data_IF_183317737509
#
_entry.id   IF_183317737509
#
_cell.length_a   1.000
_cell.length_b   1.000
_cell.length_c   1.000
_cell.angle_alpha   90.00
_cell.angle_beta   90.00
_cell.angle_gamma   90.00
#
_symmetry.space_group_name_H-M   'P 1'
#
loop_
_entity.id
_entity.type
_entity.pdbx_description
1 polymer ?
#
# COMPACT_ATOMS: atom_id res chain seq x y z
N UNK A 1 -6.29 5.27 -43.85
CA UNK A 1 -6.72 5.40 -42.42
C UNK A 1 -8.00 4.06 -41.94
N UNK A 2 -8.91 4.43 -43.22
CA UNK A 2 -9.60 2.95 -42.50
C UNK A 2 -9.10 1.83 -42.96
N UNK A 3 -8.37 1.27 -43.46
CA UNK A 3 -7.41 -0.24 -43.60
C UNK A 3 -6.85 -0.41 -42.21
N UNK A 4 -6.10 0.35 -41.68
CA UNK A 4 -5.59 -0.02 -40.38
C UNK A 4 -6.19 -0.05 -39.44
N UNK A 5 -7.77 0.48 -39.09
CA UNK A 5 -8.21 0.86 -37.82
C UNK A 5 -9.09 -0.56 -38.04
N UNK A 6 -9.25 -1.16 -39.17
CA UNK A 6 -10.06 -3.01 -39.64
C UNK A 6 -9.19 -3.40 -39.18
N UNK A 7 -8.13 -3.03 -39.87
CA UNK A 7 -6.58 -3.89 -39.19
C UNK A 7 -6.37 -4.64 -37.58
N UNK A 8 -6.56 -3.46 -37.10
CA UNK A 8 -6.14 -3.68 -35.73
C UNK A 8 -7.25 -4.45 -35.02
N UNK A 9 -8.67 -3.88 -35.28
CA UNK A 9 -9.80 -4.44 -35.07
C UNK A 9 -10.44 -5.81 -35.36
N UNK A 10 -9.62 -6.91 -36.58
CA UNK A 10 -9.32 -7.88 -37.01
C UNK A 10 -7.96 -8.45 -36.04
N UNK A 11 -7.38 -8.14 -35.79
CA UNK A 11 -6.16 -8.99 -34.90
C UNK A 11 -6.81 -8.54 -33.53
N UNK A 12 -7.39 -7.91 -32.96
CA UNK A 12 -7.96 -7.93 -31.64
C UNK A 12 -9.49 -9.21 -31.60
N UNK A 13 -9.95 -9.37 -32.50
CA UNK A 13 -11.30 -10.41 -32.68
C UNK A 13 -10.41 -11.81 -32.88
N UNK A 14 -9.54 -11.77 -33.70
CA UNK A 14 -9.47 -13.29 -34.09
C UNK A 14 -7.78 -13.70 -33.24
N UNK A 15 -6.95 -12.82 -32.56
CA UNK A 15 -6.13 -13.18 -32.13
C UNK A 15 -6.34 -13.82 -30.66
N UNK A 16 -5.97 -14.61 -30.30
CA UNK A 16 -6.45 -14.88 -28.64
C UNK A 16 -5.16 -13.92 -27.64
N UNK A 17 -6.36 -13.92 -26.06
CA UNK A 17 -5.04 -12.62 -25.60
C UNK A 17 -3.89 -13.18 -25.39
N UNK A 18 -3.45 -14.00 -25.40
CA UNK A 18 -2.31 -14.20 -25.12
C UNK A 18 -1.15 -14.14 -26.21
N UNK A 19 -1.65 -13.88 -27.17
CA UNK A 19 -0.84 -13.28 -28.58
C UNK A 19 -0.99 -12.30 -28.79
N UNK A 20 -1.79 -11.71 -28.29
CA UNK A 20 -2.71 -9.99 -28.41
C UNK A 20 -1.40 -9.18 -28.31
N UNK A 21 -0.73 -8.78 -27.23
CA UNK A 21 0.60 -8.28 -27.30
C UNK A 21 1.42 -8.20 -28.24
N UNK A 22 1.62 -9.64 -28.57
CA UNK A 22 2.60 -9.94 -29.64
C UNK A 22 2.39 -9.17 -30.78
N UNK A 23 1.44 -9.41 -31.66
CA UNK A 23 0.69 -9.50 -32.58
C UNK A 23 0.34 -7.77 -33.00
N UNK A 24 -0.04 -7.03 -31.55
CA UNK A 24 -0.24 -5.58 -31.62
C UNK A 24 1.40 -4.78 -31.86
N UNK A 25 2.37 -5.70 -31.50
CA UNK A 25 3.85 -5.15 -31.36
C UNK A 25 4.17 -5.40 -32.62
N UNK A 26 3.90 -6.40 -33.47
CA UNK A 26 4.55 -6.53 -35.32
C UNK A 26 3.70 -5.57 -35.32
N UNK A 27 2.51 -5.54 -35.67
CA UNK A 27 1.87 -4.10 -36.05
C UNK A 27 2.76 -2.61 -36.14
N UNK A 28 2.74 -2.63 -34.69
CA UNK A 28 3.56 -1.24 -34.98
C UNK A 28 5.01 -1.08 -35.22
N UNK A 29 5.53 -2.79 -35.43
CA UNK A 29 6.35 -2.40 -36.01
C UNK A 29 6.26 -1.91 -37.89
N UNK A 30 5.54 -2.80 -38.02
CA UNK A 30 5.09 -2.59 -39.71
C UNK A 30 4.92 -0.87 -40.02
N UNK A 31 4.18 -0.63 -39.01
CA UNK A 31 3.63 0.97 -39.13
C UNK A 31 4.03 2.03 -38.19
N UNK A 32 5.16 2.08 -37.77
CA UNK A 32 5.82 2.95 -36.39
C UNK A 32 5.58 4.60 -36.99
N UNK A 33 4.81 4.90 -38.02
CA UNK A 33 4.07 6.33 -37.82
C UNK A 33 2.76 6.57 -37.14
N UNK A 34 2.33 4.85 -36.88
CA UNK A 34 1.01 4.64 -36.44
C UNK A 34 0.85 4.19 -34.97
N UNK A 35 2.00 3.82 -34.00
CA UNK A 35 1.77 3.03 -33.14
C UNK A 35 1.11 3.72 -32.11
N UNK A 36 1.60 5.18 -31.85
CA UNK A 36 0.35 5.55 -30.81
C UNK A 36 -0.88 5.31 -31.13
N UNK A 37 -1.61 5.32 -31.91
CA UNK A 37 -2.67 4.98 -32.42
C UNK A 37 -3.47 3.55 -31.99
N UNK A 38 -2.36 2.46 -32.89
CA UNK A 38 -2.54 1.76 -32.89
C UNK A 38 -2.84 0.69 -31.44
N UNK A 39 -1.84 1.45 -30.20
CA UNK A 39 -1.95 0.95 -29.09
C UNK A 39 -3.32 1.82 -28.01
N UNK A 40 -3.65 2.67 -28.66
CA UNK A 40 -4.59 3.54 -27.92
C UNK A 40 -6.11 2.20 -28.09
N UNK A 41 -6.33 2.74 -29.25
CA UNK A 41 -7.26 1.81 -29.97
C UNK A 41 -7.38 0.24 -29.58
N UNK A 42 -6.70 -0.39 -29.52
CA UNK A 42 -6.03 -1.72 -29.15
C UNK A 42 -6.55 -2.18 -27.78
N UNK A 43 -6.05 -0.90 -26.67
CA UNK A 43 -5.58 -1.65 -25.60
C UNK A 43 -6.64 -0.62 -24.46
N UNK A 44 -7.01 0.73 -25.54
CA UNK A 44 -8.07 1.27 -25.19
C UNK A 44 -9.33 1.73 -25.21
N UNK A 45 -9.30 1.50 -26.46
CA UNK A 45 -10.84 1.84 -27.35
C UNK A 45 -11.49 0.27 -27.55
N UNK A 46 -10.56 -0.71 -27.81
CA UNK A 46 -11.09 -1.63 -28.18
C UNK A 46 -11.31 -2.71 -27.11
N UNK A 47 -11.52 -2.79 -26.04
CA UNK A 47 -11.05 -3.77 -24.57
C UNK A 47 -9.80 -4.51 -24.84
N UNK A 48 -8.92 -4.48 -25.67
CA UNK A 48 -7.54 -5.50 -25.51
C UNK A 48 -6.90 -6.05 -24.44
N UNK A 49 -7.62 -5.12 -23.16
CA UNK A 49 -6.69 -5.58 -21.85
C UNK A 49 -7.90 -6.77 -21.63
N UNK A 50 -8.66 -6.11 -21.41
CA UNK A 50 -10.16 -7.41 -21.16
C UNK A 50 -9.68 -8.78 -21.81
N UNK A 51 -9.07 -8.83 -23.06
CA UNK A 51 -9.03 -10.02 -23.54
C UNK A 51 -8.31 -10.40 -23.05
N UNK A 52 -7.44 -9.72 -23.04
CA UNK A 52 -5.66 -10.34 -22.44
C UNK A 52 -5.74 -11.30 -20.99
N UNK A 53 -6.59 -9.97 -20.33
CA UNK A 53 -7.10 -10.51 -18.78
C UNK A 53 -8.07 -11.66 -19.10
N UNK A 54 -8.98 -12.12 -19.78
CA UNK A 54 -9.86 -12.96 -19.65
C UNK A 54 -8.80 -14.38 -20.53
N UNK A 55 -8.11 -14.70 -21.63
CA UNK A 55 -7.77 -15.92 -22.51
C UNK A 55 -6.06 -15.68 -21.90
N UNK A 56 -5.34 -14.93 -21.48
CA UNK A 56 -4.48 -15.14 -21.01
C UNK A 56 -4.24 -16.44 -20.03
N UNK A 57 -3.08 -16.94 -19.69
CA UNK A 57 -3.14 -17.95 -18.87
C UNK A 57 -2.71 -17.25 -17.16
N UNK A 58 -2.76 -17.01 -16.35
CA UNK A 58 -2.66 -15.94 -15.30
C UNK A 58 -1.30 -16.07 -14.81
N UNK A 59 -0.37 -17.40 -14.80
CA UNK A 59 0.92 -16.99 -14.84
C UNK A 59 1.85 -16.09 -15.84
N UNK A 60 1.30 -15.79 -16.96
CA UNK A 60 1.99 -14.89 -18.18
C UNK A 60 1.63 -13.81 -18.26
N UNK A 61 -0.14 -13.36 -17.49
CA UNK A 61 -0.14 -11.92 -17.41
C UNK A 61 0.29 -10.82 -17.10
N UNK A 62 1.06 -10.85 -16.32
CA UNK A 62 2.23 -9.93 -15.72
C UNK A 62 3.05 -9.89 -16.59
N UNK A 63 3.74 -10.88 -16.97
CA UNK A 63 4.80 -10.42 -17.99
C UNK A 63 4.24 -10.26 -19.24
N UNK A 64 2.97 -10.22 -19.67
CA UNK A 64 2.80 -9.68 -21.28
C UNK A 64 2.35 -8.11 -20.73
N UNK A 65 1.33 -7.98 -19.43
CA UNK A 65 1.51 -6.32 -19.12
C UNK A 65 2.71 -5.54 -19.30
N UNK A 66 3.79 -6.38 -18.78
CA UNK A 66 5.34 -5.69 -18.60
C UNK A 66 5.74 -5.69 -19.81
N UNK A 67 5.70 -6.91 -20.87
CA UNK A 67 6.37 -6.78 -22.08
C UNK A 67 5.87 -5.30 -22.57
N UNK A 68 4.00 -4.61 -22.66
CA UNK A 68 3.37 -4.33 -23.25
C UNK A 68 3.83 -3.25 -22.86
N UNK A 69 4.01 -2.88 -21.82
CA UNK A 69 4.94 -1.23 -21.28
C UNK A 69 5.91 -0.95 -21.47
N UNK A 70 7.21 -1.65 -21.60
CA UNK A 70 8.38 -1.83 -22.12
C UNK A 70 8.47 -1.74 -24.00
N UNK A 71 7.77 -1.97 -24.34
CA UNK A 71 7.29 -1.98 -25.91
C UNK A 71 6.85 -0.26 -26.20
N UNK A 72 6.15 0.58 -25.18
CA UNK A 72 5.36 1.32 -25.38
C UNK A 72 5.51 2.30 -24.12
N UNK A 73 6.94 2.65 -23.65
CA UNK A 73 7.14 3.32 -22.55
C UNK A 73 6.27 4.62 -22.91
N UNK A 74 5.98 5.21 -23.86
CA UNK A 74 5.58 6.81 -23.73
C UNK A 74 3.91 6.59 -23.43
N UNK A 75 3.35 5.56 -23.20
CA UNK A 75 2.00 4.97 -23.07
C UNK A 75 2.01 4.54 -21.51
N UNK A 76 2.95 4.09 -20.84
CA UNK A 76 2.76 3.54 -19.70
C UNK A 76 1.16 4.18 -18.46
N UNK A 77 0.71 5.35 -18.49
CA UNK A 77 -0.14 6.14 -17.80
C UNK A 77 -1.57 5.68 -18.69
N UNK A 78 -1.42 5.56 -19.81
CA UNK A 78 -2.75 5.16 -20.90
C UNK A 78 -3.31 3.47 -20.55
N UNK A 79 -1.86 2.99 -20.23
CA UNK A 79 -1.72 1.39 -20.15
C UNK A 79 -2.06 0.98 -18.80
N UNK A 80 -2.27 1.60 -17.56
CA UNK A 80 -2.14 1.16 -16.54
C UNK A 80 -3.44 1.46 -15.92
N UNK A 81 -4.00 3.02 -16.46
CA UNK A 81 -5.63 3.25 -16.19
C UNK A 81 -6.32 2.46 -17.17
N UNK A 82 -6.30 1.79 -18.21
CA UNK A 82 -6.78 0.65 -18.96
C UNK A 82 -6.73 -0.29 -18.35
N UNK A 83 -5.48 -0.91 -17.47
CA UNK A 83 -5.59 -1.87 -16.72
C UNK A 83 -6.56 -2.04 -15.40
N UNK A 84 -6.16 -0.69 -14.93
CA UNK A 84 -6.78 -0.41 -13.64
C UNK A 84 -8.21 -0.72 -13.60
N UNK A 85 -8.89 0.28 -14.82
CA UNK A 85 -10.13 0.59 -14.94
C UNK A 85 -10.95 -1.13 -15.29
N UNK A 86 -10.17 -1.84 -15.56
CA UNK A 86 -10.71 -3.33 -16.11
C UNK A 86 -9.89 -3.84 -14.67
N UNK A 87 -11.47 -3.90 -14.02
CA UNK A 87 -10.77 -4.07 -12.39
C UNK A 87 -10.51 -6.25 -12.18
N UNK A 88 -11.27 -6.15 -12.99
CA UNK A 88 -10.57 -7.62 -13.08
C UNK A 88 -9.31 -8.32 -13.65
N UNK A 89 -8.54 -7.09 -14.16
CA UNK A 89 -7.28 -8.18 -13.95
C UNK A 89 -6.46 -7.80 -13.19
N UNK A 90 -6.41 -7.20 -12.19
CA UNK A 90 -5.51 -6.94 -10.94
C UNK A 90 -6.61 -8.49 -9.53
N UNK A 91 -7.70 -8.14 -9.44
CA UNK A 91 -8.53 -9.64 -9.28
C UNK A 91 -8.06 -10.43 -9.45
N UNK A 92 -8.23 -10.92 -10.30
CA UNK A 92 -7.61 -12.35 -11.38
C UNK A 92 -6.65 -12.34 -10.69
N UNK A 93 -5.34 -11.68 -10.66
CA UNK A 93 -4.03 -11.53 -10.33
C UNK A 93 -4.14 -12.16 -8.78
N UNK A 94 -5.44 -11.06 -7.93
CA UNK A 94 -5.05 -11.63 -6.77
C UNK A 94 -5.62 -12.92 -6.34
N UNK A 95 -7.01 -13.15 -7.51
CA UNK A 95 -7.72 -14.57 -6.90
C UNK A 95 -6.96 -16.00 -7.03
N UNK A 96 -6.24 -15.84 -8.28
CA UNK A 96 -5.47 -17.32 -8.93
C UNK A 96 -3.97 -17.33 -8.24
N UNK A 97 -3.71 -16.16 -7.79
CA UNK A 97 -2.20 -16.47 -6.97
C UNK A 97 -2.20 -17.89 -5.64
N UNK A 98 -1.73 -18.62 -6.05
CA UNK A 98 -2.06 -20.43 -5.65
C UNK A 98 -1.08 -20.32 -4.58
N UNK A 99 -0.70 -19.45 -3.65
CA UNK A 99 0.32 -19.45 -2.49
C UNK A 99 1.60 -19.34 -2.84
N UNK A 100 2.95 -19.70 -1.91
CA UNK A 100 4.32 -19.48 -2.42
C UNK A 100 4.56 -17.81 -2.86
N UNK A 101 4.18 -17.31 -2.11
CA UNK A 101 4.52 -15.30 -2.10
C UNK A 101 4.55 -15.18 -4.06
N UNK A 102 4.08 -15.98 -4.87
CA UNK A 102 3.64 -15.31 -5.98
C UNK A 102 2.91 -13.91 -6.46
N UNK A 103 1.96 -13.78 -5.69
CA UNK A 103 1.03 -12.50 -5.63
C UNK A 103 2.23 -11.31 -5.19
N UNK A 104 3.20 -11.52 -4.05
CA UNK A 104 4.02 -10.58 -4.13
C UNK A 104 5.29 -10.19 -5.04
N UNK A 105 5.64 -11.28 -5.53
CA UNK A 105 6.39 -11.23 -6.58
C UNK A 105 5.85 -10.71 -7.91
N UNK A 106 4.38 -10.96 -8.52
CA UNK A 106 3.45 -10.15 -9.20
C UNK A 106 3.05 -8.75 -9.20
N UNK A 107 3.06 -8.35 -8.00
CA UNK A 107 2.96 -7.01 -7.59
C UNK A 107 4.66 -6.29 -7.45
N UNK A 108 5.68 -6.79 -7.56
CA UNK A 108 6.65 -6.41 -7.75
C UNK A 108 7.02 -5.62 -9.09
N UNK A 109 6.78 -7.38 -9.83
CA UNK A 109 6.97 -6.91 -11.68
C UNK A 109 5.96 -5.93 -12.10
N UNK A 110 4.36 -5.81 -11.43
CA UNK A 110 3.85 -4.82 -11.59
C UNK A 110 4.20 -3.27 -11.68
N UNK A 111 4.99 -3.47 -10.14
CA UNK A 111 5.68 -2.27 -9.96
C UNK A 111 6.75 -1.56 -10.65
N UNK A 112 7.12 -2.81 -11.20
CA UNK A 112 8.61 -2.32 -11.98
C UNK A 112 8.38 -1.87 -13.26
N UNK A 113 7.17 -2.65 -13.82
CA UNK A 113 6.29 -2.18 -14.68
C UNK A 113 5.47 -0.65 -15.05
N UNK A 114 5.26 0.06 -14.13
CA UNK A 114 4.60 0.88 -13.93
C UNK A 114 5.19 2.11 -12.75
N UNK A 115 6.32 2.28 -12.78
CA UNK A 115 6.99 3.29 -11.54
C UNK A 115 6.25 4.17 -11.02
N UNK A 116 5.78 5.26 -11.95
CA UNK A 116 4.64 6.47 -11.42
C UNK A 116 3.70 6.17 -10.96
N UNK A 117 2.78 5.12 -11.44
CA UNK A 117 1.56 4.90 -10.85
C UNK A 117 1.71 3.54 -9.53
N UNK A 118 2.88 3.43 -8.72
CA UNK A 118 3.06 2.57 -7.77
C UNK A 118 2.39 2.71 -6.74
N UNK A 119 1.85 4.01 -6.53
CA UNK A 119 0.97 4.51 -5.07
C UNK A 119 -0.45 3.93 -5.42
N UNK A 120 -0.82 4.09 -6.61
CA UNK A 120 -2.02 4.03 -7.25
C UNK A 120 -2.35 2.22 -7.35
N UNK A 121 -1.45 1.74 -8.02
CA UNK A 121 -1.39 0.34 -7.69
C UNK A 121 -1.33 -0.70 -6.70
N UNK A 122 -0.80 0.17 -5.35
CA UNK A 122 -0.63 -0.40 -4.17
C UNK A 122 -2.25 -0.30 -3.17
N UNK A 123 -2.82 1.02 -3.55
CA UNK A 123 -3.58 1.22 -2.85
C UNK A 123 -5.03 0.07 -3.30
N UNK A 124 -4.90 0.25 -5.08
CA UNK A 124 -6.48 -0.96 -5.53
C UNK A 124 -5.37 -2.57 -4.86
N UNK A 125 -4.31 -2.94 -4.87
CA UNK A 125 -4.04 -4.31 -4.05
C UNK A 125 -4.44 -4.15 -2.66
N UNK A 126 -4.31 -3.15 -1.77
CA UNK A 126 -4.84 -3.00 -0.58
C UNK A 126 -6.43 -3.35 -0.58
N UNK A 127 -7.02 -2.34 -1.05
CA UNK A 127 -8.49 -2.64 -1.55
C UNK A 127 -9.26 -3.47 -2.13
N UNK A 128 -8.21 -4.59 -2.66
CA UNK A 128 -8.99 -5.73 -3.45
C UNK A 128 -8.21 -6.74 -2.57
N UNK A 129 -8.00 -6.57 -1.18
CA UNK A 129 -7.72 -7.67 -0.02
C UNK A 129 -6.21 -8.23 -0.49
N UNK A 130 -5.80 -8.20 -1.48
CA UNK A 130 -4.52 -8.46 -1.73
C UNK A 130 -2.96 -8.58 -0.89
N UNK A 131 -2.73 -7.54 -0.13
CA UNK A 131 -2.57 -7.39 1.00
C UNK A 131 -3.13 -9.26 2.43
N UNK A 132 -4.34 -9.07 2.62
CA UNK A 132 -5.18 -9.86 3.22
C UNK A 132 -4.40 -11.16 3.27
N UNK A 133 -4.44 -11.65 1.78
CA UNK A 133 -4.33 -12.96 1.00
C UNK A 133 -3.11 -12.72 1.37
N UNK A 134 -1.73 -12.48 1.15
CA UNK A 134 -0.75 -12.52 1.55
C UNK A 134 -0.36 -12.86 3.02
N UNK A 135 -0.74 -12.10 3.95
CA UNK A 135 -1.22 -12.51 5.44
C UNK A 135 -1.86 -13.93 5.18
N UNK A 136 -2.82 -14.34 4.99
CA UNK A 136 -3.49 -15.45 4.91
C UNK A 136 -3.14 -16.55 4.40
N UNK A 137 -1.82 -16.73 3.25
CA UNK A 137 -1.60 -17.48 2.66
C UNK A 137 -0.84 -18.68 3.66
N UNK A 138 -1.09 -20.03 3.08
CA UNK A 138 -1.07 -21.16 4.24
C UNK A 138 0.33 -21.63 4.37
N UNK A 139 1.05 -21.37 3.10
CA UNK A 139 2.30 -21.34 3.03
C UNK A 139 3.36 -20.52 3.45
N UNK A 140 3.57 -21.34 5.32
CA UNK A 140 4.30 -21.07 6.08
C UNK A 140 4.67 -19.52 6.54
N UNK A 141 4.89 -19.39 7.65
CA UNK A 141 5.55 -17.85 7.82
C UNK A 141 6.79 -17.25 7.99
N UNK A 142 7.50 -18.93 7.27
CA UNK A 142 8.76 -18.18 7.19
C UNK A 142 9.27 -17.30 6.23
N UNK A 143 8.40 -17.50 4.95
CA UNK A 143 7.91 -16.25 3.50
C UNK A 143 7.17 -15.10 3.64
N UNK A 144 6.24 -15.15 5.02
CA UNK A 144 5.80 -13.54 5.32
C UNK A 144 6.36 -12.69 5.50
N UNK A 145 7.77 -12.76 6.32
CA UNK A 145 8.73 -11.59 5.99
C UNK A 145 9.21 -11.64 4.64
N UNK A 146 9.55 -12.40 3.49
CA UNK A 146 10.37 -12.39 2.84
C UNK A 146 9.15 -11.78 1.96
N UNK A 147 7.88 -12.12 2.08
CA UNK A 147 6.60 -10.98 0.72
C UNK A 147 6.40 -9.86 1.71
N UNK A 148 6.31 -9.67 2.37
CA UNK A 148 6.22 -8.29 3.03
C UNK A 148 7.38 -7.14 2.60
N UNK A 149 8.80 -8.08 2.63
CA UNK A 149 10.16 -7.50 1.69
C UNK A 149 9.87 -7.00 0.45
N UNK A 150 9.53 -7.84 -0.20
CA UNK A 150 9.28 -7.34 -1.70
C UNK A 150 8.28 -7.02 -1.98
N UNK A 151 7.29 -7.08 -1.16
CA UNK A 151 6.61 -5.25 -1.37
C UNK A 151 6.84 -3.97 -0.90
N UNK A 152 7.44 -4.36 0.19
CA UNK A 152 8.39 -3.16 0.19
C UNK A 152 9.38 -2.48 -0.51
N UNK A 153 9.88 -3.15 -0.83
CA UNK A 153 10.73 -2.91 -2.16
C UNK A 153 9.93 -2.58 -3.62
N UNK A 154 9.01 -2.67 -3.74
CA UNK A 154 8.01 -2.89 -4.94
C UNK A 154 7.37 -1.19 -4.60
N UNK A 155 6.93 -1.11 -3.89
CA UNK A 155 6.04 0.09 -3.02
C UNK A 155 7.02 0.84 -2.11
N UNK A 156 8.34 1.31 -2.02
CA UNK A 156 8.98 2.08 -1.43
C UNK A 156 8.28 3.49 -0.41
N UNK A 157 7.38 4.19 -1.27
CA UNK A 157 6.50 5.48 -1.01
C UNK A 157 5.23 4.70 0.00
N UNK A 158 5.00 3.75 0.15
CA UNK A 158 3.86 3.13 0.86
C UNK A 158 4.01 2.01 2.06
N UNK A 159 5.59 2.15 2.26
CA UNK A 159 6.16 0.93 3.27
C UNK A 159 5.54 1.58 4.36
N UNK A 160 5.03 2.63 5.05
CA UNK A 160 4.18 2.76 6.09
C UNK A 160 2.89 2.30 6.16
N UNK A 161 2.44 2.73 5.36
CA UNK A 161 1.18 2.08 5.18
C UNK A 161 0.75 0.40 4.81
N UNK A 162 1.65 0.10 4.09
CA UNK A 162 1.98 -1.33 3.96
C UNK A 162 2.39 -2.20 5.79
N UNK A 163 3.31 -1.41 6.61
CA UNK A 163 3.42 -1.83 7.69
C UNK A 163 2.27 -1.79 8.33
N UNK A 164 1.44 -0.84 8.42
CA UNK A 164 0.19 -0.48 8.98
C UNK A 164 -1.02 -1.48 8.70
N UNK A 165 -0.86 -1.48 7.61
CA UNK A 165 -1.78 -2.58 7.18
C UNK A 165 -1.53 -4.12 7.20
N UNK A 166 0.08 -4.47 7.42
CA UNK A 166 0.27 -5.74 8.04
C UNK A 166 0.47 -5.52 9.47
N UNK A 167 0.49 -5.18 10.26
CA UNK A 167 0.06 -4.86 11.65
C UNK A 167 -2.18 -4.85 11.86
N UNK A 168 -2.47 -4.76 10.79
CA UNK A 168 -4.00 -4.40 11.14
C UNK A 168 -4.64 -6.14 10.66
N UNK A 169 -3.82 -6.73 9.98
CA UNK A 169 -4.44 -7.67 9.09
C UNK A 169 -3.89 -9.00 9.65
N UNK A 170 -3.96 -9.13 10.84
CA UNK A 170 -3.04 -10.28 12.01
C UNK A 170 -1.55 -10.71 11.86
N UNK A 171 -0.35 -9.85 10.79
CA UNK A 171 0.50 -10.10 10.22
C UNK A 171 1.32 -11.12 11.38
N UNK A 172 1.28 -9.98 12.52
CA UNK A 172 2.71 -10.14 13.40
C UNK A 172 2.05 -11.78 13.75
N UNK A 173 0.74 -11.94 14.69
CA UNK A 173 -0.04 -13.12 15.44
C UNK A 173 0.34 -14.23 14.12
N UNK A 174 0.32 -14.20 12.88
CA UNK A 174 0.72 -15.28 11.45
C UNK A 174 2.03 -15.44 12.30
N UNK A 175 2.74 -14.37 12.37
CA UNK A 175 3.99 -14.67 12.74
C UNK A 175 4.91 -15.30 14.02
N UNK A 176 3.87 -15.08 14.86
CA UNK A 176 4.16 -15.78 16.46
C UNK A 176 3.36 -17.12 16.24
N UNK A 177 2.27 -17.55 16.24
CA UNK A 177 2.00 -18.90 15.78
C UNK A 177 2.92 -19.55 15.09
N UNK A 178 3.28 -19.72 13.92
CA UNK A 178 4.27 -20.74 13.16
C UNK A 178 5.60 -20.36 13.79
N UNK A 179 6.00 -19.50 14.50
CA UNK A 179 7.58 -19.09 15.12
C UNK A 179 6.99 -20.35 16.73
N UNK A 180 5.84 -20.78 17.33
CA UNK A 180 5.24 -21.46 18.32
C UNK A 180 6.28 -22.68 18.03
N UNK A 181 6.41 -23.29 16.98
CA UNK A 181 6.75 -25.06 16.41
C UNK A 181 8.20 -25.05 16.15
N UNK A 182 9.39 -23.89 16.51
CA UNK A 182 10.52 -24.23 15.96
C UNK A 182 11.34 -23.25 17.09
N UNK A 183 12.47 -23.40 17.79
CA UNK A 183 13.15 -23.07 18.27
C UNK A 183 14.25 -21.47 18.17
N UNK A 184 13.70 -21.14 16.93
CA UNK A 184 14.68 -19.65 16.46
C UNK A 184 13.85 -18.58 15.22
N UNK A 185 12.62 -18.84 14.83
CA UNK A 185 11.42 -18.13 14.15
C UNK A 185 11.48 -16.67 14.52
N UNK A 186 11.21 -16.23 15.66
CA UNK A 186 10.72 -15.19 16.11
C UNK A 186 11.43 -14.07 16.19
N UNK A 187 12.55 -14.51 16.93
CA UNK A 187 13.67 -13.10 16.85
C UNK A 187 14.30 -12.84 15.53
N UNK A 188 14.44 -14.42 14.73
CA UNK A 188 15.00 -13.66 13.36
C UNK A 188 13.59 -13.21 12.36
N UNK A 189 12.74 -13.73 12.40
CA UNK A 189 11.30 -12.91 11.98
C UNK A 189 11.32 -11.26 12.14
N UNK A 190 11.57 -10.97 13.36
CA UNK A 190 11.07 -9.41 13.75
C UNK A 190 12.77 -9.15 13.41
N UNK A 191 13.80 -9.62 13.47
CA UNK A 191 14.99 -8.31 12.86
C UNK A 191 14.89 -8.62 11.15
N UNK A 192 14.07 -9.55 10.54
CA UNK A 192 14.43 -9.20 8.58
C UNK A 192 13.41 -8.09 8.87
N UNK A 193 11.99 -8.09 9.76
CA UNK A 193 11.28 -6.82 9.61
C UNK A 193 11.96 -5.71 10.02
N UNK A 194 12.77 -5.41 10.74
CA UNK A 194 13.04 -4.36 11.23
C UNK A 194 14.51 -3.72 10.12
N UNK A 195 14.97 -4.81 9.35
CA UNK A 195 15.68 -4.46 8.00
C UNK A 195 14.50 -4.05 7.00
N UNK A 196 13.48 -4.09 6.75
CA UNK A 196 12.68 -3.82 5.77
C UNK A 196 11.80 -2.22 6.47
N UNK A 197 11.97 -2.23 7.99
CA UNK A 197 11.17 -1.01 8.52
C UNK A 197 12.59 -0.42 9.21
N UNK A 198 13.25 0.09 8.58
CA UNK A 198 14.34 0.82 9.65
C UNK A 198 13.77 1.68 10.48
N UNK A 199 13.00 2.58 10.18
CA UNK A 199 12.44 3.52 11.05
C UNK A 199 12.16 2.77 12.29
N UNK A 200 11.53 1.69 12.15
CA UNK A 200 11.14 1.29 13.55
C UNK A 200 11.35 0.07 13.74
N UNK A 201 13.15 -0.10 13.49
CA UNK A 201 13.58 -0.80 14.30
C UNK A 201 14.43 -1.22 15.65
N UNK A 202 14.18 0.15 16.47
CA UNK A 202 13.76 -0.20 17.60
C UNK A 202 12.79 -1.30 18.70
N UNK A 203 11.28 -0.88 17.55
CA UNK A 203 10.34 -1.36 18.06
C UNK A 203 10.03 -2.76 18.18
N UNK A 204 10.88 -3.36 17.16
CA UNK A 204 10.76 -5.00 16.91
C UNK A 204 12.00 -5.65 17.68
N UNK A 205 12.37 -4.57 18.49
CA UNK A 205 13.43 -5.16 19.71
C UNK A 205 12.58 -5.37 21.07
N UNK A 206 11.14 -4.85 20.79
CA UNK A 206 10.28 -4.94 22.13
C UNK A 206 10.05 -6.57 22.37
N UNK A 207 9.65 -6.38 23.65
CA UNK A 207 8.50 -7.86 24.25
C UNK A 207 7.25 -7.77 22.76
N UNK A 208 7.07 -8.70 22.64
CA UNK A 208 6.27 -9.23 21.21
C UNK A 208 5.01 -8.36 20.91
N UNK A 209 4.24 -8.73 22.32
CA UNK A 209 2.93 -7.87 22.73
C UNK A 209 2.89 -6.39 22.70
N UNK A 210 4.52 -5.95 22.51
CA UNK A 210 4.56 -4.50 22.60
C UNK A 210 4.66 -3.83 21.19
N UNK A 211 5.69 -4.61 20.21
CA UNK A 211 5.57 -4.27 18.88
C UNK A 211 4.56 -3.50 18.17
N UNK A 212 3.64 -3.87 18.21
CA UNK A 212 2.10 -3.49 17.41
C UNK A 212 1.80 -2.28 18.40
N UNK A 213 2.01 -1.90 19.49
CA UNK A 213 1.38 -0.69 19.77
C UNK A 213 2.20 0.52 19.85
N UNK A 214 3.90 0.00 20.12
CA UNK A 214 5.22 1.14 19.82
C UNK A 214 4.95 1.40 18.50
N UNK A 215 5.04 0.59 16.81
CA UNK A 215 4.87 0.96 15.75
C UNK A 215 3.81 1.89 15.37
N UNK A 216 2.28 1.40 15.82
CA UNK A 216 1.55 2.04 15.71
C UNK A 216 1.06 3.99 16.45
N UNK A 217 2.20 3.70 17.48
CA UNK A 217 2.65 5.28 17.88
C UNK A 217 3.54 6.21 17.53
N UNK A 218 4.30 5.29 17.19
CA UNK A 218 5.44 5.87 16.26
C UNK A 218 4.90 6.55 14.61
N UNK A 219 3.94 5.49 14.34
CA UNK A 219 3.42 6.24 13.11
C UNK A 219 2.34 7.39 13.20
N UNK A 220 1.46 6.99 13.96
CA UNK A 220 0.57 8.18 14.49
C UNK A 220 1.29 9.03 14.55
N UNK A 221 2.77 9.22 15.60
CA UNK A 221 3.12 10.70 15.58
C UNK A 221 3.65 11.59 14.49
N UNK A 222 4.19 10.76 13.41
CA UNK A 222 4.67 11.49 12.29
C UNK A 222 3.85 11.84 11.50
N UNK A 223 2.45 11.11 11.54
CA UNK A 223 0.88 11.57 10.89
C UNK A 223 0.44 12.71 11.72
N UNK A 224 0.64 12.80 12.62
CA UNK A 224 0.21 14.24 13.37
C UNK A 224 1.33 15.37 13.34
N UNK A 225 2.45 15.38 13.17
CA UNK A 225 3.52 15.95 12.90
C UNK A 225 3.66 16.29 11.44
N UNK A 226 3.35 15.94 10.06
CA UNK A 226 3.66 15.88 8.87
C UNK A 226 1.92 16.84 9.04
N UNK A 227 0.87 16.39 9.42
CA UNK A 227 -0.30 17.31 9.26
C UNK A 227 -0.34 18.66 9.86
N UNK A 228 0.38 18.77 11.22
CA UNK A 228 1.10 20.02 11.78
C UNK A 228 1.37 21.20 10.78
N UNK A 229 2.82 20.60 9.89
CA UNK A 229 3.55 21.20 9.46
C UNK A 229 2.88 21.42 7.76
N UNK A 230 1.91 20.64 7.93
CA UNK A 230 1.13 21.09 6.60
C UNK A 230 0.10 21.93 6.55
N UNK A 231 -0.22 22.59 7.76
CA UNK A 231 -1.01 23.43 8.64
C UNK A 231 -0.63 24.69 8.68
N UNK A 232 0.72 24.27 9.25
CA UNK A 232 1.58 25.62 9.50
C UNK A 232 2.21 26.49 8.01
N UNK A 233 2.42 25.70 7.08
CA UNK A 233 2.54 26.36 5.97
C UNK A 233 1.31 26.91 5.12
N UNK A 234 0.09 26.42 5.17
CA UNK A 234 -1.04 26.98 4.87
C UNK A 234 -1.79 27.89 5.19
N UNK A 235 -1.54 28.15 6.70
CA UNK A 235 -2.34 29.62 7.08
C UNK A 235 -1.32 30.74 8.00
N UNK A 236 -1.49 31.85 8.31
CA UNK A 236 -0.72 33.21 8.77
C UNK A 236 -2.04 33.02 10.18
N UNK A 237 -2.31 32.34 10.81
CA UNK A 237 -3.63 31.58 11.65
C UNK A 237 -3.28 30.94 12.86
N UNK A 238 -3.28 32.11 14.11
CA UNK A 238 -3.23 31.35 15.21
C UNK A 238 -3.95 30.08 15.93
N UNK A 239 -5.19 29.77 15.07
CA UNK A 239 -5.63 28.41 15.70
C UNK A 239 -5.94 27.44 14.62
N UNK A 240 -6.44 25.97 15.23
CA UNK A 240 -6.40 24.84 14.79
C UNK A 240 -7.28 23.85 15.27
N UNK A 241 -8.37 22.71 14.73
CA UNK A 241 -8.73 21.87 15.33
C UNK A 241 -8.65 20.40 15.35
N UNK A 242 -8.09 19.59 16.16
CA UNK A 242 -7.50 18.02 15.51
C UNK A 242 -8.45 17.20 16.24
N UNK A 243 -9.21 16.73 15.22
CA UNK A 243 -9.83 15.14 16.10
C UNK A 243 -9.20 14.40 15.70
N UNK A 244 -8.93 13.77 17.35
CA UNK A 244 -8.19 12.41 17.40
C UNK A 244 -9.28 11.13 17.70
N UNK A 245 -8.81 9.98 17.24
CA UNK A 245 -9.37 8.64 17.57
C UNK A 245 -9.77 8.92 18.68
N UNK A 246 -10.90 7.99 19.46
CA UNK A 246 -11.12 7.84 20.50
C UNK A 246 -10.37 6.77 21.31
N UNK A 247 -9.72 6.16 20.92
CA UNK A 247 -8.45 5.01 21.55
C UNK A 247 -7.17 5.66 21.82
N UNK A 248 -7.02 6.99 21.50
CA UNK A 248 -5.90 7.97 21.67
C UNK A 248 -6.59 8.93 23.10
N UNK A 249 -7.31 9.14 23.06
CA UNK A 249 -7.92 10.04 23.92
C UNK A 249 -7.90 9.53 25.34
N UNK A 250 -7.70 7.47 25.49
CA UNK A 250 -7.17 7.19 27.05
C UNK A 250 -6.31 7.52 27.53
N UNK A 251 -4.58 7.83 26.52
CA UNK A 251 -3.37 8.07 26.76
C UNK A 251 -3.37 9.63 26.82
N UNK A 252 -4.37 10.32 26.39
CA UNK A 252 -4.03 11.84 25.95
C UNK A 252 -5.04 12.38 27.07
N UNK A 253 -4.81 12.58 28.25
CA UNK A 253 -5.77 12.84 29.52
C UNK A 253 -5.45 14.81 29.53
N UNK A 254 -5.01 15.11 28.68
CA UNK A 254 -4.49 16.50 28.73
C UNK A 254 -5.88 17.42 27.42
N UNK A 255 -6.45 16.48 26.94
CA UNK A 255 -7.36 16.90 25.65
C UNK A 255 -8.84 16.57 26.47
N UNK A 256 -9.13 17.33 27.42
CA UNK A 256 -10.46 17.39 27.44
C UNK A 256 -11.19 17.05 26.44
N UNK A 257 -12.13 16.31 26.44
CA UNK A 257 -13.30 16.00 25.80
C UNK A 257 -14.57 17.21 26.03
N UNK A 258 -14.48 18.36 25.66
CA UNK A 258 -15.12 19.36 26.36
C UNK A 258 -15.96 19.34 25.42
N UNK A 259 -17.17 19.33 25.31
CA UNK A 259 -18.24 19.49 24.52
C UNK A 259 -18.21 21.70 23.53
N UNK A 260 -17.31 21.77 24.24
CA UNK A 260 -17.08 22.71 23.42
C UNK A 260 -15.18 22.90 22.93
N UNK A 261 -15.18 22.80 22.25
CA UNK A 261 -13.19 22.84 21.34
C UNK A 261 -12.99 23.76 22.04
N UNK A 262 -11.75 22.92 23.23
CA UNK A 262 -10.51 24.28 23.36
C UNK A 262 -9.99 24.76 22.49
N UNK A 263 -9.49 25.58 22.22
CA UNK A 263 -8.22 25.85 21.52
C UNK A 263 -7.03 25.54 22.10
N UNK A 264 -6.28 24.37 21.54
CA UNK A 264 -5.06 23.85 21.80
C UNK A 264 -3.94 24.65 21.29
N UNK A 265 -3.18 25.06 21.83
CA UNK A 265 -2.06 25.78 21.38
C UNK A 265 -0.74 25.08 21.14
N UNK A 266 0.08 25.33 20.45
CA UNK A 266 1.56 24.55 19.88
C UNK A 266 2.37 24.43 21.03
N UNK A 267 2.27 25.10 22.40
CA UNK A 267 3.41 24.93 23.57
C UNK A 267 2.74 23.38 24.27
N UNK A 268 1.15 23.40 24.18
CA UNK A 268 0.60 22.74 24.88
C UNK A 268 0.35 21.12 24.07
N UNK A 269 1.03 21.29 22.73
CA UNK A 269 1.06 19.87 22.04
C UNK A 269 2.51 19.50 22.44
N UNK A 270 3.75 20.38 22.53
CA UNK A 270 4.75 19.94 22.24
C UNK A 270 5.60 19.45 23.61
N UNK A 271 4.45 20.37 24.84
CA UNK A 271 4.83 19.95 25.83
C UNK A 271 4.18 18.39 26.33
N UNK A 272 3.37 17.95 26.07
CA UNK A 272 2.50 16.95 26.00
C UNK A 272 3.69 15.91 25.65
N UNK A 273 3.92 16.16 24.45
CA UNK A 273 5.21 14.93 23.94
C UNK A 273 6.46 15.01 25.06
N UNK A 274 6.78 16.05 25.12
CA UNK A 274 8.26 16.67 26.13
C UNK A 274 8.38 15.53 27.40
N UNK A 275 6.84 15.71 27.85
CA UNK A 275 6.83 15.11 29.64
C UNK A 275 6.49 13.71 29.38
N UNK A 276 6.29 12.75 28.28
CA UNK A 276 5.96 11.36 28.21
C UNK A 276 4.36 11.29 28.50
N UNK A 277 3.91 10.45 27.92
CA UNK A 277 2.33 10.56 27.93
C UNK A 277 1.93 9.77 29.43
N UNK A 278 3.00 9.06 30.34
CA UNK A 278 2.68 8.38 31.41
C UNK A 278 2.78 9.09 32.86
N UNK A 279 2.95 10.90 32.95
CA UNK A 279 2.54 11.33 33.96
C UNK A 279 1.33 11.32 34.88
N UNK A 280 0.93 10.31 35.50
CA UNK A 280 -0.22 10.69 36.40
C UNK A 280 0.07 11.86 37.28
N UNK A 281 -0.68 12.97 36.74
CA UNK A 281 -0.66 14.02 37.57
C UNK A 281 -0.93 14.23 39.40
N UNK A 282 -0.77 14.64 39.82
CA UNK A 282 -1.13 14.20 41.59
C UNK A 282 -2.35 14.84 41.64
N UNK A 283 -3.16 14.38 42.13
CA UNK A 283 -4.87 14.79 42.99
C UNK A 283 -4.48 16.87 43.36
N UNK A 284 -3.43 16.85 43.94
CA UNK A 284 -3.10 18.27 44.07
C UNK A 284 -3.49 19.31 42.80
N UNK A 285 -2.53 18.51 41.70
CA UNK A 285 -2.36 19.39 40.51
C UNK A 285 -3.78 19.66 40.00
N UNK A 286 -4.85 18.76 39.71
CA UNK A 286 -6.31 18.85 39.05
C UNK A 286 -7.16 19.89 39.86
N UNK A 287 -6.91 20.16 40.80
CA UNK A 287 -7.96 21.33 41.88
C UNK A 287 -7.37 22.24 41.15
N UNK A 288 -6.22 23.03 40.85
CA UNK A 288 -5.67 24.19 40.48
C UNK A 288 -6.12 24.55 39.19
N UNK A 289 -6.89 23.57 38.33
CA UNK A 289 -7.22 23.91 36.66
C UNK A 289 -8.74 24.32 37.34
N UNK A 290 -9.37 24.00 38.16
CA UNK A 290 -10.90 24.59 37.89
C UNK A 290 -11.94 23.47 37.51
N UNK A 291 -11.42 22.18 36.85
CA UNK A 291 -12.26 21.11 36.27
C UNK A 291 -13.22 20.62 37.47
N UNK A 292 -14.67 20.26 36.94
CA UNK A 292 -15.46 19.94 37.73
C UNK A 292 -15.05 18.71 38.04
N UNK A 293 -14.74 17.44 39.15
CA UNK A 293 -14.86 16.39 39.58
C UNK A 293 -16.00 15.84 38.94
N UNK A 294 -16.22 14.63 37.97
CA UNK A 294 -17.03 13.50 37.78
C UNK A 294 -17.22 12.83 39.48
#
# INVERSE_FOLDING_TARGET
MSNLHERVKKIIEETRGALLASEIMTLTEECPEHQKKLLLQAFVDDHGFEKIIKDSDFKWLVYEIKTLVEAFPEHQNDLIQAFLDEQEGLKKIIKEADGKGELAYKMKTLAEAFPESREKLFQFFVNEQGLKKIIQDEDGSYWLSQRVKTLAEAFPESREKLLKAFLDGEGLEKIKKAAHGVEQPLAWEMNRLAEVFPKHQPSFQLPFDEIKPAILNTIMKDDIKEKSKAIKSSHNANTFFVTFPRELCKDVVKFTCSPNPEIVTEGDIEQSFATGFDKELSFEQQKNVGLPSC
#
